data_IF_630455484731
#
_entry.id   IF_630455484731
#
_cell.length_a   1.000
_cell.length_b   1.000
_cell.length_c   1.000
_cell.angle_alpha   90.00
_cell.angle_beta   90.00
_cell.angle_gamma   90.00
#
_symmetry.space_group_name_H-M   'P 1'
#
loop_
_entity.id
_entity.type
_entity.pdbx_description
1 polymer ?
#
# COMPACT_ATOMS: atom_id res chain seq x y z
N UNK A 1 -21.98 -1.24 -9.69
CA UNK A 1 -21.21 -1.76 -10.25
C UNK A 1 -19.54 -1.13 -9.96
N UNK A 2 -19.11 -2.28 -9.88
CA UNK A 2 -17.67 -2.15 -9.26
C UNK A 2 -16.66 -1.34 -9.84
N UNK A 3 -15.93 -0.67 -8.97
CA UNK A 3 -15.23 0.53 -10.04
C UNK A 3 -13.76 -0.61 -10.33
N UNK A 4 -13.31 0.06 -11.70
CA UNK A 4 -11.80 -1.31 -11.77
C UNK A 4 -10.98 -0.79 -11.01
N UNK A 5 -9.74 -1.78 -10.60
CA UNK A 5 -9.16 -1.91 -10.25
C UNK A 5 -8.43 -1.00 -9.99
N UNK A 6 -7.65 -0.33 -10.81
CA UNK A 6 -6.46 0.71 -11.50
C UNK A 6 -6.94 1.87 -10.86
N UNK A 7 -8.45 2.03 -11.57
CA UNK A 7 -9.27 3.24 -11.01
C UNK A 7 -9.46 3.45 -9.44
N UNK A 8 -9.41 2.47 -8.92
CA UNK A 8 -9.77 2.32 -7.12
C UNK A 8 -8.26 2.99 -6.85
N UNK A 9 -7.68 1.70 -7.03
CA UNK A 9 -6.25 2.70 -6.74
C UNK A 9 -5.44 3.77 -6.45
N UNK A 10 -5.64 4.72 -8.29
CA UNK A 10 -5.26 5.98 -8.22
C UNK A 10 -6.11 6.65 -7.35
N UNK A 11 -7.68 6.11 -7.08
CA UNK A 11 -8.64 7.68 -6.33
C UNK A 11 -8.43 7.18 -4.70
N UNK A 12 -7.22 6.56 -3.95
CA UNK A 12 -6.79 5.98 -2.97
C UNK A 12 -5.33 6.55 -3.10
N UNK A 13 -4.83 6.49 -4.02
CA UNK A 13 -3.59 7.45 -4.19
C UNK A 13 -3.63 9.11 -4.25
N UNK A 14 -4.61 9.36 -4.79
CA UNK A 14 -5.13 11.07 -4.52
C UNK A 14 -5.43 11.65 -3.79
N UNK A 15 -6.34 10.62 -2.53
CA UNK A 15 -6.81 10.72 -1.43
C UNK A 15 -5.47 11.04 -0.40
N UNK A 16 -4.55 9.79 -0.66
CA UNK A 16 -3.57 10.12 0.02
C UNK A 16 -2.84 10.96 0.09
N UNK A 17 -2.43 11.84 -1.08
CA UNK A 17 -1.50 12.94 -1.32
C UNK A 17 -2.53 14.32 -0.78
N UNK A 18 -3.79 13.86 -1.06
CA UNK A 18 -4.23 15.44 -0.57
C UNK A 18 -4.51 15.24 1.32
N UNK A 19 -4.59 14.47 1.79
CA UNK A 19 -4.14 14.09 3.35
C UNK A 19 -5.58 14.47 3.80
N UNK A 20 -6.70 13.99 2.90
CA UNK A 20 -8.27 14.37 3.84
C UNK A 20 -8.50 13.19 4.49
N UNK A 21 -8.28 12.15 3.87
CA UNK A 21 -8.77 10.92 4.29
C UNK A 21 -8.20 9.87 5.47
N UNK A 22 -8.25 10.00 6.07
CA UNK A 22 -7.50 8.90 7.06
C UNK A 22 -7.97 7.57 7.01
N UNK A 23 -8.98 6.65 6.66
CA UNK A 23 -9.29 5.72 5.95
C UNK A 23 -8.36 5.61 4.54
N UNK A 24 -7.65 6.61 3.85
CA UNK A 24 -6.93 6.25 2.55
C UNK A 24 -6.06 5.48 2.73
N UNK A 25 -5.28 5.34 3.90
CA UNK A 25 -4.14 4.92 4.22
C UNK A 25 -4.12 2.98 5.15
N UNK A 26 -4.77 2.64 5.05
CA UNK A 26 -5.34 1.41 5.55
C UNK A 26 -5.89 0.72 4.25
N UNK A 27 -7.14 1.74 4.03
CA UNK A 27 -7.64 1.08 2.13
C UNK A 27 -6.13 0.72 1.21
N UNK A 28 -5.40 1.96 1.28
CA UNK A 28 -4.01 1.54 0.36
C UNK A 28 -3.73 0.19 0.48
N UNK A 29 -3.09 0.21 1.37
CA UNK A 29 -2.51 -1.07 1.83
C UNK A 29 -3.59 -2.71 1.52
N UNK A 30 -5.07 -2.25 1.83
CA UNK A 30 -5.94 -3.43 1.48
C UNK A 30 -5.67 -3.88 0.14
N UNK A 31 -5.41 -2.82 -0.52
CA UNK A 31 -5.68 -2.74 -2.34
C UNK A 31 -4.45 -3.91 -2.63
N UNK A 32 -3.26 -3.16 -2.13
CA UNK A 32 -1.92 -3.55 -2.42
C UNK A 32 -2.38 -5.45 -2.15
N UNK A 33 -2.53 -5.62 -1.33
CA UNK A 33 -2.82 -6.86 -0.83
C UNK A 33 -3.64 -7.43 -1.41
N UNK A 34 -4.70 -7.10 -1.76
CA UNK A 34 -5.35 -7.85 -3.10
C UNK A 34 -4.98 -7.84 -3.91
N UNK A 35 -4.24 -7.23 -4.79
CA UNK A 35 -3.02 -6.81 -6.18
C UNK A 35 -2.55 -8.59 -5.86
N UNK A 36 -1.87 -9.01 -4.10
CA UNK A 36 -1.19 -9.62 -4.41
C UNK A 36 -1.82 -10.79 -4.12
N UNK A 37 -2.53 -11.25 -3.34
CA UNK A 37 -3.68 -12.54 -3.21
C UNK A 37 -4.42 -13.01 -4.76
N UNK A 38 -4.30 -11.85 -5.59
CA UNK A 38 -5.10 -12.44 -6.68
C UNK A 38 -3.89 -13.09 -7.56
N UNK A 39 -2.67 -12.20 -7.94
CA UNK A 39 -1.66 -12.20 -8.60
C UNK A 39 -0.53 -12.81 -8.16
N UNK A 40 -0.49 -13.42 -7.27
CA UNK A 40 0.67 -14.29 -6.78
C UNK A 40 0.57 -15.53 -7.00
N UNK A 41 1.76 -15.98 -7.52
CA UNK A 41 2.11 -17.15 -8.68
C UNK A 41 1.79 -16.83 -10.00
N UNK A 42 1.12 -16.14 -10.76
CA UNK A 42 1.20 -15.50 -11.50
C UNK A 42 2.26 -14.93 -12.16
N UNK A 43 2.77 -13.67 -11.32
CA UNK A 43 4.04 -12.87 -11.60
C UNK A 43 4.94 -13.02 -10.37
N UNK A 44 5.97 -13.60 -10.36
CA UNK A 44 7.09 -13.59 -9.22
C UNK A 44 7.16 -12.56 -8.34
N UNK A 45 7.07 -11.52 -9.02
CA UNK A 45 7.19 -10.09 -8.40
C UNK A 45 6.10 -9.85 -6.91
N UNK A 46 5.13 -10.26 -7.60
CA UNK A 46 3.72 -10.46 -6.53
C UNK A 46 4.45 -10.72 -5.30
N UNK A 47 4.55 -12.34 -5.30
CA UNK A 47 5.22 -13.08 -4.46
C UNK A 47 6.02 -12.64 -3.72
N UNK A 48 7.07 -11.78 -4.25
CA UNK A 48 8.22 -10.88 -3.75
C UNK A 48 7.87 -10.13 -2.53
N UNK A 49 6.62 -9.41 -3.05
CA UNK A 49 6.32 -8.29 -2.08
C UNK A 49 5.35 -8.39 -1.25
N UNK A 50 4.47 -9.44 -1.20
CA UNK A 50 3.55 -9.84 -0.61
C UNK A 50 3.84 -9.65 1.22
N UNK A 51 4.90 -10.59 1.17
CA UNK A 51 4.88 -10.47 3.09
C UNK A 51 5.48 -9.33 3.16
N UNK A 52 6.27 -8.23 2.81
CA UNK A 52 6.22 -7.35 3.06
C UNK A 52 5.16 -6.19 3.34
N UNK A 53 4.17 -6.51 2.24
CA UNK A 53 2.94 -5.83 2.43
C UNK A 53 1.90 -6.35 3.48
N UNK A 54 1.91 -7.64 4.15
CA UNK A 54 1.56 -8.31 5.77
C UNK A 54 2.08 -7.33 6.57
N UNK A 55 3.45 -7.43 6.93
CA UNK A 55 4.31 -7.51 8.01
C UNK A 55 3.72 -5.37 7.86
N UNK A 56 3.70 -4.66 7.22
CA UNK A 56 3.69 -3.12 7.20
C UNK A 56 2.48 -3.07 7.54
N UNK A 57 1.32 -3.98 7.14
CA UNK A 57 -0.21 -4.43 7.11
C UNK A 57 0.01 -3.83 9.43
N UNK A 58 0.29 -5.61 9.39
CA UNK A 58 0.31 -5.21 10.81
C UNK A 58 0.83 -4.48 11.71
N UNK A 59 1.98 -3.85 11.62
CA UNK A 59 2.60 -3.20 12.12
C UNK A 59 2.22 -1.29 12.58
N UNK A 60 1.29 -0.79 11.05
CA UNK A 60 1.19 0.38 10.70
C UNK A 60 -0.74 0.35 10.91
N UNK A 61 -0.97 0.00 10.96
CA UNK A 61 -2.67 -0.97 10.65
C UNK A 61 -3.27 -1.90 12.19
N UNK A 62 -2.88 -2.27 12.59
CA UNK A 62 -3.22 -3.73 13.50
C UNK A 62 -4.51 -3.41 13.84
N UNK A 63 -5.26 -2.48 14.20
CA UNK A 63 -6.85 -2.38 14.67
C UNK A 63 -7.80 -2.38 13.51
N UNK A 64 -6.86 -1.80 12.19
CA UNK A 64 -7.99 -1.25 11.02
C UNK A 64 -8.71 -2.43 9.75
N UNK A 65 -9.53 -2.70 10.21
CA UNK A 65 -10.53 -3.29 8.73
C UNK A 65 -11.09 -2.23 7.59
N UNK A 66 -10.35 -1.35 6.91
CA UNK A 66 -10.98 -0.84 5.90
C UNK A 66 -10.88 -1.54 4.53
N UNK A 67 -11.82 -1.81 3.75
CA UNK A 67 -11.91 -2.10 2.59
C UNK A 67 -12.42 -1.34 1.75
N UNK A 68 -11.57 -1.23 0.59
CA UNK A 68 -12.14 -0.57 -0.61
C UNK A 68 -13.05 -1.64 -1.68
N UNK A 69 -14.11 -1.03 -2.05
CA UNK A 69 -14.96 -1.66 -3.06
C UNK A 69 -14.04 -1.09 -4.56
N UNK A 70 -13.45 -2.45 -4.93
CA UNK A 70 -13.24 -2.62 -6.26
C UNK A 70 -13.27 -3.77 -7.03
N UNK A 71 -13.05 -3.88 -8.51
CA UNK A 71 -13.09 -4.61 -9.22
C UNK A 71 -11.69 -5.97 -9.28
N UNK A 72 -11.67 -6.90 -9.79
CA UNK A 72 -10.52 -7.59 -9.64
C UNK A 72 -9.28 -7.06 -9.68
N UNK A 73 -7.96 -6.96 -9.87
CA UNK A 73 -6.75 -6.44 -10.87
C UNK A 73 -6.75 -7.68 -11.55
N UNK A 74 -6.15 -6.74 -12.83
CA UNK A 74 -5.52 -7.47 -13.92
C UNK A 74 -4.26 -8.20 -13.94
N UNK A 75 -3.97 -9.17 -14.43
CA UNK A 75 -1.77 -8.70 -14.42
C UNK A 75 -1.52 -8.21 -15.77
N UNK A 76 -1.50 -7.27 -15.72
CA UNK A 76 -1.37 -6.45 -16.21
C UNK A 76 -0.25 -4.93 -15.92
N UNK A 77 0.64 -4.59 -17.05
CA UNK A 77 1.14 -3.58 -16.69
C UNK A 77 0.45 -2.22 -16.17
N UNK A 78 -0.67 -1.56 -15.93
CA UNK A 78 -1.11 -0.78 -15.66
C UNK A 78 -1.59 -0.98 -14.45
N UNK A 79 -2.20 -2.22 -13.54
CA UNK A 79 -2.21 -2.40 -12.05
C UNK A 79 -1.07 -2.53 -11.57
N UNK A 80 0.17 -2.80 -12.36
CA UNK A 80 1.49 -3.15 -11.54
C UNK A 80 2.13 -1.31 -11.10
N UNK A 81 1.72 -0.65 -12.31
CA UNK A 81 1.90 0.68 -12.24
C UNK A 81 1.30 1.49 -11.07
N UNK A 82 -0.02 1.44 -11.24
CA UNK A 82 -0.89 2.37 -10.28
C UNK A 82 -0.71 1.32 -9.02
N UNK A 83 -0.18 0.32 -8.58
CA UNK A 83 0.20 -0.30 -7.28
C UNK A 83 1.40 -0.32 -6.84
N UNK A 84 2.04 0.23 -7.50
CA UNK A 84 3.60 0.68 -7.47
C UNK A 84 3.29 2.40 -7.21
N UNK A 85 2.62 3.17 -7.64
CA UNK A 85 2.15 4.26 -6.84
C UNK A 85 1.45 4.76 -6.16
N UNK A 86 0.61 4.05 -5.88
CA UNK A 86 0.28 3.63 -4.72
C UNK A 86 1.40 3.52 -3.24
N UNK A 87 1.86 2.27 -3.59
CA UNK A 87 3.08 2.34 -2.35
C UNK A 87 3.74 3.08 -2.63
N UNK A 88 4.24 3.99 -3.21
CA UNK A 88 5.39 4.83 -2.61
C UNK A 88 4.38 6.07 -2.23
N UNK A 89 3.17 6.42 -2.39
CA UNK A 89 2.65 7.44 -1.83
C UNK A 89 2.06 7.30 -0.41
N UNK A 90 1.90 5.84 -0.13
CA UNK A 90 1.82 5.61 1.15
C UNK A 90 3.20 5.84 2.10
N UNK A 91 4.17 5.62 1.63
CA UNK A 91 5.61 5.94 2.15
C UNK A 91 6.02 7.04 2.14
N UNK A 92 5.62 8.25 1.21
CA UNK A 92 5.34 9.70 1.76
C UNK A 92 4.41 9.58 2.75
N UNK A 93 3.10 9.73 2.43
CA UNK A 93 2.13 9.85 3.51
C UNK A 93 2.84 9.79 4.79
N UNK A 94 3.05 8.24 5.16
CA UNK A 94 3.90 7.99 6.70
C UNK A 94 4.81 8.84 6.88
N UNK A 95 5.88 9.30 5.98
CA UNK A 95 7.04 9.68 6.63
C UNK A 95 6.74 11.75 6.83
N UNK A 96 6.02 11.96 6.01
CA UNK A 96 5.05 12.87 6.46
C UNK A 96 4.51 13.02 8.01
N UNK A 97 4.00 12.11 8.39
CA UNK A 97 3.45 12.21 9.43
C UNK A 97 4.08 11.15 10.73
N UNK A 98 5.66 11.04 10.57
CA UNK A 98 6.65 10.62 11.47
C UNK A 98 6.38 11.42 12.74
N UNK A 99 5.92 10.95 13.65
CA UNK A 99 5.75 11.46 15.32
C UNK A 99 7.40 11.60 15.26
N UNK A 100 8.30 12.86 15.75
CA UNK A 100 9.37 13.21 15.94
C UNK A 100 9.53 12.55 17.50
N UNK A 101 8.47 13.14 17.98
CA UNK A 101 8.39 12.86 20.01
C UNK A 101 7.91 11.26 20.21
N UNK A 102 7.75 10.50 19.19
CA UNK A 102 7.44 8.94 18.97
C UNK A 102 8.57 8.15 19.81
N UNK A 103 8.87 7.30 20.94
CA UNK A 103 9.95 6.29 21.52
C UNK A 103 10.64 6.02 20.43
N UNK A 104 11.96 5.68 20.57
CA UNK A 104 13.32 5.54 19.64
C UNK A 104 12.54 4.20 18.45
N UNK A 105 12.29 2.96 19.49
CA UNK A 105 11.75 2.09 19.20
C UNK A 105 10.99 1.74 17.96
N UNK A 106 9.95 2.55 18.42
CA UNK A 106 8.61 2.91 17.43
C UNK A 106 8.73 3.63 16.41
N UNK A 107 9.54 4.96 16.47
CA UNK A 107 10.17 5.61 15.25
C UNK A 107 11.15 4.35 14.03
N UNK A 108 12.25 4.29 15.05
CA UNK A 108 13.14 2.97 13.88
C UNK A 108 11.65 1.64 13.12
N UNK A 109 10.74 1.59 13.75
CA UNK A 109 10.11 0.50 13.29
C UNK A 109 9.17 1.17 12.45
N UNK A 110 8.69 2.47 12.60
CA UNK A 110 8.24 3.11 11.42
C UNK A 110 8.71 3.28 10.35
N UNK A 111 9.60 3.66 10.26
CA UNK A 111 11.22 4.07 9.45
C UNK A 111 11.46 2.97 8.26
N UNK A 112 10.99 1.31 8.83
CA UNK A 112 11.58 0.34 8.52
C UNK A 112 10.32 0.12 7.54
N UNK A 113 8.44 0.35 7.76
CA UNK A 113 7.81 0.42 7.22
C UNK A 113 7.93 1.56 5.53
N UNK A 114 8.19 2.50 5.92
CA UNK A 114 8.27 3.31 4.82
C UNK A 114 9.26 2.95 3.97
N UNK A 115 10.36 2.10 4.28
CA UNK A 115 11.52 1.65 3.60
C UNK A 115 10.95 0.50 2.86
N UNK A 116 10.52 -0.82 3.40
CA UNK A 116 9.84 -1.86 3.36
C UNK A 116 8.46 -1.18 2.14
N UNK A 117 7.66 -0.19 2.21
CA UNK A 117 6.92 -0.05 0.80
C UNK A 117 7.68 0.92 -0.26
N UNK A 118 8.60 1.18 -0.09
CA UNK A 118 9.52 1.95 -1.36
C UNK A 118 10.11 0.61 -2.31
N UNK A 119 11.04 -0.12 -1.46
CA UNK A 119 11.30 -1.64 -1.77
C UNK A 119 10.15 -2.20 -2.77
N UNK A 120 9.20 -2.29 -1.77
CA UNK A 120 8.15 -2.82 -2.66
C UNK A 120 7.50 -2.25 -3.90
N UNK A 121 7.52 -0.76 -3.87
CA UNK A 121 7.00 -0.25 -4.88
C UNK A 121 8.30 0.05 -5.97
N UNK A 122 9.50 -0.34 -5.66
CA UNK A 122 10.73 -0.13 -6.62
C UNK A 122 10.74 -1.80 -7.71
N UNK A 123 10.47 -2.54 -6.92
CA UNK A 123 9.67 -3.94 -7.54
C UNK A 123 9.58 -4.25 -8.37
N UNK A 124 8.17 -3.29 -8.43
CA UNK A 124 6.77 -3.24 -9.26
C UNK A 124 7.25 -2.55 -10.39
N UNK A 125 8.02 -1.61 -10.61
CA UNK A 125 8.57 -0.72 -11.70
C UNK A 125 8.98 -0.99 -12.26
#
# INVERSE_FOLDING_TARGET
MDMEYSAAVWAVTASLAGGEDDDAAPGGIWLALQAWKHLGGSDPVWDRIGPDLLEVRDRLYPDQDVQVQAGSPSDNREARTAVAALLEQLAVYHLSRSAADSPLLMRMAHDASVEQLRDAAAALA
#
